data_IF_693358876218
#
_entry.id   IF_693358876218
#
_cell.length_a   1.000
_cell.length_b   1.000
_cell.length_c   1.000
_cell.angle_alpha   90.00
_cell.angle_beta   90.00
_cell.angle_gamma   90.00
#
_symmetry.space_group_name_H-M   'P 1'
#
loop_
_entity.id
_entity.type
_entity.pdbx_description
1 polymer ?
#
# COMPACT_ATOMS: atom_id res chain seq x y z
N UNK A 1 -23.41 -27.26 26.49
CA UNK A 1 -23.79 -25.57 26.13
C UNK A 1 -23.31 -24.64 26.64
N UNK A 2 -22.97 -24.67 28.03
CA UNK A 2 -22.19 -23.40 28.82
C UNK A 2 -20.87 -23.77 28.48
N UNK A 3 -20.19 -24.57 28.20
CA UNK A 3 -18.37 -24.39 27.89
C UNK A 3 -18.32 -24.38 26.58
N UNK A 4 -19.60 -24.50 25.40
CA UNK A 4 -19.48 -24.07 23.60
C UNK A 4 -19.61 -22.78 23.63
N UNK A 5 -20.34 -22.25 24.06
CA UNK A 5 -20.88 -20.58 24.51
C UNK A 5 -19.42 -19.81 25.02
N UNK A 6 -19.04 -20.39 26.07
CA UNK A 6 -17.38 -20.11 26.64
C UNK A 6 -16.61 -19.99 25.54
N UNK A 7 -16.46 -21.07 25.07
CA UNK A 7 -15.22 -21.69 23.57
C UNK A 7 -15.35 -20.79 22.58
N UNK A 8 -16.94 -19.98 22.49
CA UNK A 8 -16.96 -19.45 20.99
C UNK A 8 -16.44 -17.92 21.37
N UNK A 9 -17.07 -17.38 22.40
CA UNK A 9 -16.88 -16.06 23.13
C UNK A 9 -15.33 -16.01 23.55
N UNK A 10 -14.64 -16.87 23.57
CA UNK A 10 -13.38 -16.85 23.43
C UNK A 10 -12.34 -17.01 22.60
N UNK A 11 -13.21 -17.84 21.17
CA UNK A 11 -12.62 -17.62 19.91
C UNK A 11 -12.95 -16.27 19.38
N UNK A 12 -14.44 -15.84 19.58
CA UNK A 12 -14.59 -14.40 18.83
C UNK A 12 -13.57 -13.56 19.44
N UNK A 13 -13.29 -13.06 20.45
CA UNK A 13 -12.03 -12.37 21.10
C UNK A 13 -10.89 -12.26 20.90
N UNK A 14 -9.96 -13.71 20.52
CA UNK A 14 -8.95 -13.89 19.56
C UNK A 14 -9.00 -13.29 18.36
N UNK A 15 -10.04 -13.88 17.50
CA UNK A 15 -10.23 -13.40 16.30
C UNK A 15 -10.56 -11.71 16.06
N UNK A 16 -11.24 -11.37 17.28
CA UNK A 16 -11.02 -9.85 17.37
C UNK A 16 -10.27 -9.12 17.11
N UNK A 17 -9.21 -9.69 17.91
CA UNK A 17 -7.37 -8.99 18.69
C UNK A 17 -6.83 -9.49 17.28
N UNK A 18 -6.45 -10.37 16.79
CA UNK A 18 -6.33 -10.14 15.72
C UNK A 18 -6.52 -9.96 14.30
N UNK A 19 -8.00 -9.50 14.24
CA UNK A 19 -8.52 -8.61 13.03
C UNK A 19 -7.88 -7.29 13.16
N UNK A 20 -8.15 -6.87 14.69
CA UNK A 20 -7.46 -5.45 14.58
C UNK A 20 -6.00 -5.12 14.54
N UNK A 21 -4.84 -6.01 15.01
CA UNK A 21 -3.39 -6.20 14.78
C UNK A 21 -3.31 -6.33 13.52
N UNK A 22 -4.05 -7.24 12.52
CA UNK A 22 -4.12 -7.39 11.15
C UNK A 22 -4.19 -6.02 10.15
N UNK A 23 -5.46 -5.66 10.32
CA UNK A 23 -5.45 -3.84 10.07
C UNK A 23 -4.30 -2.92 10.26
N UNK A 24 -4.14 -2.43 11.34
CA UNK A 24 -2.51 -2.28 12.12
C UNK A 24 -1.76 -2.32 11.10
N UNK A 25 -1.59 -3.54 11.12
CA UNK A 25 -0.20 -3.54 10.27
C UNK A 25 -0.49 -3.54 8.86
N UNK A 26 -1.76 -3.55 8.39
CA UNK A 26 -1.98 -3.09 7.11
C UNK A 26 -1.92 -1.38 7.13
N UNK A 27 -1.75 -0.79 7.58
CA UNK A 27 -1.88 0.73 7.83
C UNK A 27 -0.55 1.20 8.05
N UNK A 28 0.51 0.25 8.81
CA UNK A 28 1.84 0.47 8.72
C UNK A 28 2.02 0.39 7.38
N UNK A 29 2.77 -0.76 6.64
CA UNK A 29 3.26 -1.28 6.05
C UNK A 29 2.65 -0.48 5.05
N UNK A 30 1.30 -0.03 4.81
CA UNK A 30 1.01 1.02 3.48
C UNK A 30 1.95 2.43 4.00
N UNK A 31 1.19 3.26 4.74
CA UNK A 31 2.42 4.31 5.12
C UNK A 31 3.84 4.44 5.00
N UNK A 32 4.49 3.37 5.24
CA UNK A 32 5.96 2.75 5.05
C UNK A 32 6.28 3.07 3.68
N UNK A 33 5.69 1.96 2.42
CA UNK A 33 5.49 2.04 1.32
C UNK A 33 5.31 3.65 0.33
N UNK A 34 3.97 4.53 1.46
CA UNK A 34 3.91 5.86 0.59
C UNK A 34 4.78 6.38 1.01
N UNK A 35 5.88 6.16 2.12
CA UNK A 35 6.79 7.05 2.86
C UNK A 35 8.35 6.88 1.78
N UNK A 36 8.42 5.76 1.77
CA UNK A 36 9.39 5.42 0.71
C UNK A 36 9.19 6.10 -0.75
N UNK A 37 8.05 6.02 -1.29
CA UNK A 37 7.70 6.65 -2.71
C UNK A 37 7.97 8.24 -2.95
N UNK A 38 7.65 9.25 -1.46
CA UNK A 38 7.50 10.02 -1.34
C UNK A 38 9.65 10.51 -1.38
N UNK A 39 9.67 9.96 -0.80
CA UNK A 39 11.82 10.18 -0.94
C UNK A 39 12.03 9.73 -2.06
N UNK A 40 11.58 8.62 -2.32
CA UNK A 40 11.98 8.68 -4.35
C UNK A 40 12.16 9.41 -5.31
N UNK A 41 10.68 10.15 -5.34
CA UNK A 41 10.54 11.58 -5.89
C UNK A 41 10.86 12.61 -4.85
N UNK A 42 11.34 12.88 -4.09
CA UNK A 42 12.33 13.92 -3.43
C UNK A 42 13.58 13.84 -4.38
N UNK A 43 13.74 12.37 -3.82
CA UNK A 43 15.37 12.09 -4.46
C UNK A 43 15.32 12.62 -6.33
N UNK A 44 14.39 12.17 -7.04
CA UNK A 44 14.66 12.50 -8.83
C UNK A 44 14.18 13.96 -8.68
N UNK A 45 13.62 14.40 -7.91
CA UNK A 45 13.09 16.22 -7.58
C UNK A 45 15.21 16.33 -7.52
N UNK A 46 15.70 16.02 -6.52
CA UNK A 46 16.74 16.60 -6.80
C UNK A 46 18.23 16.43 -7.65
N UNK A 47 18.14 15.10 -7.64
CA UNK A 47 18.80 14.81 -9.43
C UNK A 47 18.60 16.00 -10.69
N UNK A 48 16.90 15.75 -11.11
CA UNK A 48 16.92 16.55 -12.07
C UNK A 48 16.86 18.41 -11.82
N UNK A 49 17.40 18.64 -10.67
CA UNK A 49 17.39 19.64 -10.21
C UNK A 49 19.36 20.00 -10.35
N UNK A 50 20.15 19.09 -9.92
CA UNK A 50 21.55 18.75 -10.09
C UNK A 50 21.68 18.77 -11.88
N UNK A 51 21.15 17.89 -12.48
CA UNK A 51 21.27 17.95 -14.18
C UNK A 51 21.08 19.12 -14.71
N UNK A 52 19.68 19.53 -14.31
CA UNK A 52 19.38 21.49 -14.80
C UNK A 52 20.55 22.43 -14.29
N UNK A 53 20.98 22.26 -13.26
CA UNK A 53 22.85 23.02 -13.46
C UNK A 53 23.72 22.80 -13.82
N UNK A 54 23.98 21.84 -14.21
CA UNK A 54 25.20 21.43 -15.05
C UNK A 54 24.48 21.58 -16.36
N UNK A 55 24.03 21.48 -16.60
CA UNK A 55 23.66 21.95 -18.52
C UNK A 55 24.02 23.83 -18.28
N UNK A 56 23.05 24.45 -17.39
CA UNK A 56 23.63 25.46 -17.19
C UNK A 56 25.00 26.14 -17.18
N UNK A 57 25.72 25.51 -16.22
CA UNK A 57 27.47 25.54 -16.07
C UNK A 57 27.77 25.43 -17.19
N UNK A 58 27.54 24.17 -18.04
CA UNK A 58 28.46 23.80 -19.11
C UNK A 58 28.28 23.74 -20.46
N UNK A 59 26.88 24.64 -20.71
CA UNK A 59 26.50 24.79 -22.44
C UNK A 59 26.88 26.08 -22.56
N UNK A 60 27.80 26.41 -23.21
CA UNK A 60 28.58 27.13 -24.31
C UNK A 60 27.44 27.57 -26.30
N UNK A 61 26.54 26.29 -26.00
CA UNK A 61 25.83 26.11 -27.01
C UNK A 61 24.86 25.79 -27.32
N UNK A 62 24.12 26.31 -27.36
CA UNK A 62 22.72 26.30 -27.17
C UNK A 62 21.52 25.17 -27.83
N UNK A 63 22.13 24.47 -29.47
CA UNK A 63 22.11 23.69 -29.48
C UNK A 63 21.91 22.45 -28.75
N UNK A 64 22.78 22.05 -28.22
CA UNK A 64 23.62 21.53 -26.97
C UNK A 64 22.76 21.45 -25.95
N UNK A 65 22.38 22.30 -25.48
CA UNK A 65 21.34 22.40 -24.12
C UNK A 65 20.27 22.09 -24.84
N UNK A 66 19.07 22.31 -25.76
CA UNK A 66 18.32 22.13 -26.36
C UNK A 66 17.95 20.82 -26.28
N UNK A 67 18.91 19.61 -26.90
CA UNK A 67 18.77 18.64 -27.08
C UNK A 67 19.11 17.81 -25.43
N UNK A 68 19.99 18.50 -24.79
CA UNK A 68 19.89 17.73 -23.23
C UNK A 68 18.93 18.26 -22.29
N UNK A 69 17.88 19.45 -22.24
CA UNK A 69 16.67 19.93 -22.50
C UNK A 69 15.74 18.71 -22.67
N UNK A 70 15.40 18.29 -23.93
CA UNK A 70 14.51 17.28 -24.26
C UNK A 70 14.87 16.12 -23.54
N UNK A 71 16.18 15.75 -23.28
CA UNK A 71 16.35 14.50 -22.93
C UNK A 71 16.31 14.20 -21.33
N UNK A 72 16.43 15.41 -20.55
CA UNK A 72 15.88 15.47 -19.52
C UNK A 72 14.36 15.36 -19.19
N UNK A 73 13.68 16.13 -20.42
CA UNK A 73 12.46 16.33 -19.68
C UNK A 73 11.66 14.85 -19.83
N UNK A 74 11.94 14.05 -21.33
CA UNK A 74 11.94 12.83 -21.17
C UNK A 74 12.26 11.68 -19.98
N UNK A 75 13.23 12.10 -19.75
CA UNK A 75 13.61 11.72 -18.17
C UNK A 75 12.53 11.38 -16.80
N UNK A 76 12.29 12.84 -17.14
CA UNK A 76 11.43 13.48 -15.76
C UNK A 76 10.02 12.49 -16.45
N UNK A 77 9.57 12.26 -17.37
CA UNK A 77 8.36 11.56 -17.68
C UNK A 77 8.30 10.62 -17.24
N UNK A 78 9.32 9.49 -17.89
CA UNK A 78 9.36 8.16 -17.31
C UNK A 78 8.79 7.94 -16.09
N UNK A 79 10.42 8.47 -15.04
CA UNK A 79 9.95 8.92 -13.57
C UNK A 79 8.39 9.13 -13.34
N UNK A 80 8.00 9.75 -13.70
CA UNK A 80 6.62 10.04 -13.09
C UNK A 80 5.59 9.39 -13.48
N UNK A 81 5.53 8.92 -14.97
CA UNK A 81 4.93 7.56 -14.84
C UNK A 81 5.09 6.17 -14.17
N UNK A 82 6.60 6.34 -14.18
CA UNK A 82 6.89 5.11 -13.19
C UNK A 82 6.40 5.15 -11.60
N UNK A 83 6.58 6.38 -11.00
CA UNK A 83 6.07 6.95 -9.75
C UNK A 83 4.74 6.30 -9.43
N UNK A 84 3.63 6.62 -10.83
CA UNK A 84 2.41 6.69 -10.99
C UNK A 84 1.96 5.06 -10.82
N UNK A 85 3.00 4.41 -11.61
CA UNK A 85 2.46 2.61 -11.68
C UNK A 85 2.52 2.33 -9.70
N UNK A 86 4.33 2.81 -9.73
CA UNK A 86 4.01 1.87 -8.39
C UNK A 86 3.08 2.21 -7.19
N UNK A 87 2.47 3.64 -7.27
CA UNK A 87 1.52 3.96 -6.37
C UNK A 87 0.61 2.99 -6.70
N UNK A 88 0.37 2.96 -7.96
CA UNK A 88 -1.13 1.93 -8.04
C UNK A 88 -1.17 0.71 -7.73
N UNK A 89 0.27 -0.08 -7.59
CA UNK A 89 0.87 -1.46 -7.05
C UNK A 89 0.57 -1.15 -5.47
N UNK A 90 0.93 -0.18 -4.95
CA UNK A 90 0.51 0.32 -3.42
C UNK A 90 -0.84 0.07 -3.27
N UNK A 91 -1.89 0.59 -3.88
CA UNK A 91 -3.10 0.40 -4.02
C UNK A 91 -3.79 -0.83 -4.04
N UNK A 92 -3.39 -1.00 -4.84
CA UNK A 92 -3.74 -2.52 -5.69
C UNK A 92 -3.55 -3.27 -4.44
N UNK A 93 -2.50 -3.57 -3.48
CA UNK A 93 -1.85 -4.89 -3.03
C UNK A 93 -2.95 -4.49 -1.61
N UNK A 94 -3.02 -3.50 -1.05
CA UNK A 94 -3.86 -2.32 0.10
C UNK A 94 -5.33 -3.11 -0.29
N UNK A 95 -5.67 -2.45 -1.41
CA UNK A 95 -7.11 -2.93 -1.30
C UNK A 95 -7.27 -4.49 -1.33
N UNK A 96 -6.71 -5.29 -1.84
CA UNK A 96 -6.30 -6.60 -1.72
C UNK A 96 -6.16 -7.26 -0.11
N UNK A 97 -5.65 -6.67 0.58
CA UNK A 97 -4.91 -7.02 2.15
C UNK A 97 -6.36 -6.27 2.91
N UNK A 98 -7.20 -5.14 2.77
CA UNK A 98 -8.37 -5.31 3.31
C UNK A 98 -9.45 -5.90 2.47
N UNK A 99 -9.21 -6.68 1.64
CA UNK A 99 -10.65 -7.53 1.01
C UNK A 99 -10.69 -8.83 1.91
N UNK A 100 -9.43 -9.53 1.98
CA UNK A 100 -8.95 -10.27 2.61
C UNK A 100 -9.46 -10.53 4.23
N UNK A 101 -8.72 -9.16 4.72
CA UNK A 101 -9.36 -8.75 6.24
C UNK A 101 -11.01 -8.65 6.32
N UNK A 102 -11.52 -8.32 5.54
CA UNK A 102 -12.85 -8.06 5.43
C UNK A 102 -13.56 -9.63 5.55
N UNK A 103 -13.07 -10.24 4.44
CA UNK A 103 -13.50 -11.56 4.46
C UNK A 103 -13.06 -12.64 5.33
N UNK A 104 -12.34 -12.58 6.50
CA UNK A 104 -11.75 -13.43 7.54
C UNK A 104 -13.00 -12.64 8.75
N UNK A 105 -12.77 -11.54 8.54
CA UNK A 105 -13.80 -10.93 9.86
C UNK A 105 -15.80 -11.43 9.42
N UNK A 106 -15.80 -11.75 7.88
CA UNK A 106 -16.71 -12.83 7.77
C UNK A 106 -17.13 -13.83 8.18
N UNK A 107 -16.12 -14.83 8.19
CA UNK A 107 -16.01 -16.37 8.35
C UNK A 107 -15.84 -16.45 10.48
N UNK A 108 -15.51 -15.15 10.67
CA UNK A 108 -15.23 -15.13 12.61
C UNK A 108 -16.44 -15.11 12.64
N UNK A 109 -17.75 -14.14 12.08
CA UNK A 109 -19.06 -14.02 12.21
C UNK A 109 -19.77 -15.14 12.08
N UNK A 110 -19.30 -15.77 10.84
CA UNK A 110 -20.30 -17.02 10.32
C UNK A 110 -20.20 -18.65 10.76
N UNK A 111 -19.22 -18.25 11.82
CA UNK A 111 -19.22 -19.79 12.05
C UNK A 111 -19.97 -19.85 12.79
N UNK A 112 -21.04 -21.08 12.77
CA UNK A 112 -22.83 -21.21 13.12
C UNK A 112 -22.63 -21.14 15.13
N UNK A 113 -22.72 -20.18 15.68
CA UNK A 113 -24.00 -20.20 16.86
C UNK A 113 -25.20 -21.57 16.79
N UNK A 114 -25.43 -21.92 15.79
CA UNK A 114 -26.91 -22.30 15.52
C UNK A 114 -27.41 -23.59 15.34
N UNK A 115 -26.47 -24.84 15.89
CA UNK A 115 -26.67 -26.29 15.10
C UNK A 115 -27.07 -27.01 16.72
N UNK A 116 -27.22 -26.59 18.21
CA UNK A 116 -27.88 -26.77 19.33
C UNK A 116 -28.83 -27.37 19.08
N UNK A 117 -29.97 -27.02 18.45
CA UNK A 117 -31.31 -26.59 18.72
C UNK A 117 -32.52 -27.40 17.50
N UNK A 118 -31.69 -28.18 16.77
CA UNK A 118 -32.47 -29.49 15.98
C UNK A 118 -32.24 -31.13 16.06
N UNK A 119 -31.72 -30.96 17.30
CA UNK A 119 -31.76 -32.89 18.01
C UNK A 119 -32.59 -33.07 19.04
N UNK A 120 -33.25 -32.23 19.63
CA UNK A 120 -34.81 -32.85 20.49
C UNK A 120 -36.05 -32.30 19.80
N UNK A 121 -36.74 -33.11 19.03
CA UNK A 121 -37.93 -33.42 18.58
C UNK A 121 -38.15 -35.14 18.10
#
# INVERSE_FOLDING_TARGET
MQNDIFKSIETLNKATIESAKRLGDINMRTFEKLAQRNIEVATDYLDGSVQQLKLMGESKDIQAAAKEQARLGAELNEKFVEHAKKTAEVLNEVKGELTDWAQDGMKAVGTPLGNGSKKAA
#
